data_IF_753102387200
#
_entry.id   IF_753102387200
#
_cell.length_a   1.000
_cell.length_b   1.000
_cell.length_c   1.000
_cell.angle_alpha   90.00
_cell.angle_beta   90.00
_cell.angle_gamma   90.00
#
_symmetry.space_group_name_H-M   'P 1'
#
loop_
_entity.id
_entity.type
_entity.pdbx_description
1 polymer ?
#
# COMPACT_ATOMS: atom_id res chain seq x y z
N UNK A 1 13.27 18.20 -9.55
CA UNK A 1 13.04 18.10 -7.59
C UNK A 1 12.62 17.90 -6.75
N UNK A 2 11.21 18.06 -6.94
CA UNK A 2 10.18 18.00 -5.94
C UNK A 2 9.35 16.60 -6.20
N UNK A 3 9.55 15.70 -6.92
CA UNK A 3 8.83 14.46 -7.31
C UNK A 3 9.68 13.38 -6.11
N UNK A 4 11.12 13.11 -6.53
CA UNK A 4 11.67 12.31 -5.79
C UNK A 4 12.14 12.70 -4.42
N UNK A 5 11.54 14.21 -3.67
CA UNK A 5 11.54 14.14 -2.62
C UNK A 5 10.41 13.84 -1.89
N UNK A 6 8.86 14.09 -2.41
CA UNK A 6 8.02 13.42 -2.44
C UNK A 6 7.62 11.86 -2.25
N UNK A 7 8.50 11.46 -2.96
CA UNK A 7 8.25 9.85 -2.93
C UNK A 7 9.04 9.30 -2.17
N UNK A 8 10.36 9.97 -1.52
CA UNK A 8 11.21 9.13 -0.51
C UNK A 8 10.15 9.07 1.02
N UNK A 9 9.89 10.83 0.81
CA UNK A 9 8.88 10.81 2.68
C UNK A 9 7.95 9.87 2.38
N UNK A 10 7.15 9.71 1.47
CA UNK A 10 5.91 8.69 1.02
C UNK A 10 6.16 7.37 1.29
N UNK A 11 7.86 6.86 1.32
CA UNK A 11 8.28 5.50 1.83
C UNK A 11 8.15 5.28 2.97
N UNK A 12 8.89 6.84 3.47
CA UNK A 12 8.94 6.36 5.31
C UNK A 12 7.83 5.99 5.89
N UNK A 13 7.02 7.22 5.17
CA UNK A 13 5.59 6.83 6.22
C UNK A 13 4.79 5.70 5.70
N UNK A 14 5.04 4.85 4.59
CA UNK A 14 4.51 3.63 4.04
C UNK A 14 5.14 2.54 4.89
N UNK A 15 6.44 2.56 5.18
CA UNK A 15 7.39 1.52 6.25
C UNK A 15 7.01 2.01 7.65
N UNK A 16 6.63 2.83 8.02
CA UNK A 16 5.94 2.79 9.75
C UNK A 16 4.87 2.66 9.51
N UNK A 17 3.48 2.68 8.75
CA UNK A 17 2.58 1.62 8.54
C UNK A 17 2.60 0.13 8.14
N UNK A 18 3.81 -0.28 7.35
CA UNK A 18 4.04 -1.30 7.77
C UNK A 18 4.59 -2.64 8.94
N UNK A 19 4.97 -1.50 9.56
CA UNK A 19 5.46 -1.77 11.64
C UNK A 19 4.39 -1.82 11.79
N UNK A 20 3.44 -0.85 12.04
CA UNK A 20 2.20 -0.67 12.85
C UNK A 20 2.27 0.02 13.72
N UNK A 21 3.12 1.15 13.18
CA UNK A 21 4.26 2.23 14.17
C UNK A 21 2.47 3.72 14.47
N UNK A 22 2.23 4.12 14.57
CA UNK A 22 1.21 5.36 14.63
C UNK A 22 1.84 6.39 14.27
N UNK A 23 0.90 6.96 12.69
CA UNK A 23 0.92 8.01 11.97
C UNK A 23 0.02 9.06 12.10
N UNK A 24 0.24 10.47 12.40
CA UNK A 24 -0.51 11.30 12.53
C UNK A 24 -1.09 11.87 11.15
N UNK A 25 -1.88 11.69 11.00
CA UNK A 25 -3.23 12.17 9.64
C UNK A 25 -2.67 13.41 9.35
N UNK A 26 -2.58 14.32 10.29
CA UNK A 26 -2.28 16.10 10.28
C UNK A 26 -0.60 16.24 9.54
N UNK A 27 0.34 15.44 10.18
CA UNK A 27 1.65 15.88 9.94
C UNK A 27 1.99 15.52 8.24
N UNK A 28 1.04 14.34 8.21
CA UNK A 28 1.10 13.55 6.65
C UNK A 28 0.61 14.26 5.62
N UNK A 29 -0.55 15.22 6.19
CA UNK A 29 -1.53 15.94 4.96
C UNK A 29 -1.38 17.12 4.71
N UNK A 30 -0.43 17.47 6.27
CA UNK A 30 0.44 18.81 6.02
C UNK A 30 2.08 18.62 4.98
N UNK A 31 2.34 17.18 4.61
CA UNK A 31 3.28 17.09 3.82
C UNK A 31 2.92 16.96 2.33
N UNK A 32 1.65 16.66 2.18
CA UNK A 32 1.26 15.67 1.01
C UNK A 32 0.55 17.19 0.29
N UNK A 33 -0.33 17.63 1.10
CA UNK A 33 -0.98 19.15 0.18
C UNK A 33 -0.35 20.24 -0.64
N UNK A 34 0.90 19.94 0.19
CA UNK A 34 1.88 20.98 -0.37
C UNK A 34 2.92 20.63 -1.75
N UNK A 35 2.65 18.93 -1.78
CA UNK A 35 3.80 18.53 -2.98
C UNK A 35 2.46 18.06 -4.24
N UNK A 36 1.65 17.94 -3.84
CA UNK A 36 0.71 16.49 -4.29
C UNK A 36 -0.49 17.46 -5.51
N UNK A 37 -0.60 19.03 -5.70
CA UNK A 37 -1.25 19.70 -6.24
C UNK A 37 -0.48 19.40 -7.69
N UNK A 38 0.13 19.87 -8.06
CA UNK A 38 1.41 19.72 -9.17
C UNK A 38 1.81 18.79 -9.83
N UNK A 39 1.85 17.43 -8.83
CA UNK A 39 2.37 16.38 -9.55
C UNK A 39 1.74 15.45 -10.03
N UNK A 40 2.57 14.61 -11.17
CA UNK A 40 2.14 13.49 -12.01
C UNK A 40 0.70 12.35 -11.52
N UNK A 41 0.07 12.40 -12.34
CA UNK A 41 -1.14 11.53 -11.86
C UNK A 41 -0.97 10.30 -10.67
N UNK A 42 0.18 9.74 -11.28
CA UNK A 42 1.10 9.13 -10.33
C UNK A 42 1.23 9.27 -9.06
N UNK A 43 1.88 10.18 -9.21
CA UNK A 43 2.27 10.69 -7.38
C UNK A 43 0.88 11.15 -6.44
N UNK A 44 0.25 11.92 -7.37
CA UNK A 44 -1.12 12.24 -6.78
C UNK A 44 -1.91 10.72 -6.17
N UNK A 45 -1.41 9.75 -7.22
CA UNK A 45 -2.66 8.56 -6.76
C UNK A 45 -2.11 8.06 -5.48
N UNK A 46 -0.57 8.19 -5.67
CA UNK A 46 0.11 7.56 -4.03
C UNK A 46 -0.03 7.90 -3.20
N UNK A 47 0.11 9.32 -2.85
CA UNK A 47 -0.30 10.53 -1.83
C UNK A 47 -1.77 10.15 -1.13
N UNK A 48 -2.91 9.83 -2.33
CA UNK A 48 -4.24 9.78 -2.14
C UNK A 48 -4.50 8.98 -1.07
N UNK A 49 -3.84 7.54 -1.56
CA UNK A 49 -4.17 5.99 -1.27
C UNK A 49 -2.77 5.93 0.57
N UNK A 50 -2.00 7.10 0.59
CA UNK A 50 -1.45 6.84 2.05
C UNK A 50 -2.13 7.50 2.17
N UNK A 51 -3.03 8.72 2.40
CA UNK A 51 -4.03 9.32 2.86
C UNK A 51 -5.07 8.36 3.22
N UNK A 52 -5.74 7.81 2.68
CA UNK A 52 -6.82 6.57 2.78
C UNK A 52 -6.40 5.95 3.74
N UNK A 53 -5.00 5.03 3.65
CA UNK A 53 -4.77 4.14 4.54
C UNK A 53 -4.36 4.55 5.75
N UNK A 54 -4.18 5.59 6.30
CA UNK A 54 -4.00 6.85 7.73
C UNK A 54 -5.76 6.85 7.96
N UNK A 55 -6.36 7.08 7.18
CA UNK A 55 -7.63 7.52 7.75
C UNK A 55 -8.59 5.83 7.71
N UNK A 56 -8.44 5.36 7.56
CA UNK A 56 -8.66 3.65 7.76
C UNK A 56 -8.46 3.45 8.98
N UNK A 57 -7.05 3.49 9.38
CA UNK A 57 -6.55 3.11 11.40
C UNK A 57 -7.28 4.00 11.74
N UNK A 58 -7.63 5.24 11.74
CA UNK A 58 -7.92 6.34 12.50
C UNK A 58 -9.22 5.67 12.95
N UNK A 59 -10.48 5.34 11.30
CA UNK A 59 -11.57 4.76 11.93
C UNK A 59 -11.98 3.74 12.06
N UNK A 60 -11.52 2.47 11.78
CA UNK A 60 -11.37 1.12 12.08
C UNK A 60 -11.09 0.55 13.51
N UNK A 61 -11.78 0.17 13.65
CA UNK A 61 -11.68 -0.68 15.17
C UNK A 61 -9.85 -1.16 15.46
N UNK A 62 -9.48 -0.75 16.68
CA UNK A 62 -8.22 -1.94 16.99
C UNK A 62 -7.75 -2.92 16.36
N UNK A 63 -8.82 -3.58 16.60
CA UNK A 63 -8.75 -5.42 16.62
C UNK A 63 -8.88 -6.16 14.70
N UNK A 64 -9.00 -4.74 14.20
CA UNK A 64 -9.24 -5.20 12.72
C UNK A 64 -8.32 -4.48 11.55
N UNK A 65 -7.20 -3.40 12.39
CA UNK A 65 -6.41 -2.47 12.00
C UNK A 65 -4.85 -3.23 11.28
N UNK A 66 -5.28 -4.76 12.06
CA UNK A 66 -3.96 -5.89 11.33
C UNK A 66 -4.07 -6.30 9.63
N UNK A 67 -5.66 -6.44 9.24
CA UNK A 67 -5.99 -6.19 7.96
C UNK A 67 -5.29 -5.19 6.93
N UNK A 68 -4.99 -4.00 7.15
CA UNK A 68 -3.97 -2.91 6.01
C UNK A 68 -2.93 -3.37 6.35
N UNK A 69 -1.96 -3.72 7.53
CA UNK A 69 -0.52 -4.25 7.52
C UNK A 69 -0.76 -5.71 6.98
N UNK A 70 -1.34 -6.69 6.68
CA UNK A 70 -1.39 -7.86 6.12
C UNK A 70 -1.44 -7.14 4.66
N UNK A 71 -2.08 -6.41 4.20
CA UNK A 71 -2.59 -6.11 2.93
C UNK A 71 -1.20 -5.40 2.43
N UNK A 72 -0.71 -4.26 3.21
CA UNK A 72 0.80 -3.79 2.70
C UNK A 72 1.70 -4.48 2.94
N UNK A 73 1.92 -5.71 3.83
CA UNK A 73 3.04 -6.53 3.55
C UNK A 73 2.57 -7.33 2.11
N UNK A 74 1.27 -7.97 1.60
CA UNK A 74 0.93 -8.59 0.63
C UNK A 74 1.36 -7.78 -0.81
N UNK A 75 1.19 -6.41 -0.60
CA UNK A 75 1.07 -5.86 -1.95
C UNK A 75 2.74 -5.17 -2.34
N UNK A 76 3.52 -4.93 -1.01
CA UNK A 76 4.77 -5.00 -1.41
C UNK A 76 6.00 -5.61 -1.58
N UNK A 77 5.34 -6.70 -1.31
CA UNK A 77 5.91 -7.75 -1.56
C UNK A 77 5.89 -8.61 -3.20
N UNK A 78 4.85 -8.08 -3.86
CA UNK A 78 4.98 -8.04 -4.77
C UNK A 78 5.97 -6.98 -6.01
N UNK A 79 5.44 -5.91 -5.72
CA UNK A 79 6.25 -5.06 -6.18
C UNK A 79 7.13 -4.89 -7.22
N UNK A 80 7.59 -4.85 -7.92
CA UNK A 80 8.80 -5.03 -8.56
C UNK A 80 9.51 -5.97 -9.47
N UNK A 81 8.54 -7.32 -9.25
CA UNK A 81 8.37 -8.90 -9.73
C UNK A 81 7.43 -8.91 -10.72
N UNK A 82 6.75 -8.52 -11.31
CA UNK A 82 5.54 -9.16 -12.34
C UNK A 82 5.96 -9.82 -13.54
N UNK A 83 7.18 -10.13 -13.33
CA UNK A 83 7.79 -11.04 -14.75
C UNK A 83 8.33 -12.50 -14.05
N UNK A 84 7.94 -12.44 -12.86
CA UNK A 84 8.55 -13.84 -12.09
C UNK A 84 7.43 -14.97 -12.34
N UNK A 85 8.05 -15.64 -12.93
CA UNK A 85 7.31 -17.04 -13.71
C UNK A 85 7.32 -18.14 -12.44
N UNK A 86 6.23 -18.42 -11.96
CA UNK A 86 5.79 -19.35 -10.50
C UNK A 86 6.73 -20.32 -10.22
N UNK A 87 6.80 -20.41 -8.84
CA UNK A 87 7.82 -21.63 -8.09
C UNK A 87 9.27 -21.27 -8.55
N UNK A 88 9.83 -21.37 -6.67
CA UNK A 88 11.23 -21.20 -7.16
C UNK A 88 12.02 -22.41 -7.37
N UNK A 89 12.34 -22.21 -8.30
CA UNK A 89 13.33 -23.46 -8.26
C UNK A 89 14.96 -23.42 -7.98
N UNK A 90 15.71 -24.69 -6.94
CA UNK A 90 16.77 -23.94 -6.99
C UNK A 90 18.05 -23.67 -8.66
N UNK A 91 17.55 -24.33 -9.24
CA UNK A 91 18.81 -23.82 -10.40
C UNK A 91 18.18 -22.28 -10.76
N UNK A 92 17.09 -21.49 -10.53
CA UNK A 92 16.89 -19.86 -10.49
C UNK A 92 18.62 -19.25 -9.67
N UNK A 93 18.71 -19.84 -8.53
CA UNK A 93 19.57 -19.24 -7.25
C UNK A 93 20.21 -18.86 -7.79
N UNK A 94 21.29 -19.61 -9.03
CA UNK A 94 22.13 -19.14 -9.72
C UNK A 94 22.86 -18.06 -10.52
N UNK A 95 21.35 -17.48 -10.47
CA UNK A 95 20.83 -15.84 -11.70
C UNK A 95 20.36 -15.19 -10.94
N UNK A 96 19.84 -15.49 -9.81
CA UNK A 96 19.17 -14.34 -9.09
C UNK A 96 19.74 -13.39 -8.37
N UNK A 97 20.02 -12.06 -8.62
CA UNK A 97 20.51 -11.15 -7.41
C UNK A 97 19.88 -10.98 -5.98
N UNK A 98 20.49 -10.46 -5.16
CA UNK A 98 20.42 -10.32 -3.83
C UNK A 98 18.66 -9.72 -3.89
N UNK A 99 18.19 -8.81 -5.03
CA UNK A 99 16.88 -8.09 -4.73
C UNK A 99 16.12 -9.24 -5.14
N UNK A 100 16.12 -10.45 -5.78
CA UNK A 100 15.36 -11.49 -6.19
C UNK A 100 15.12 -12.10 -5.61
N UNK A 101 16.39 -12.70 -4.30
CA UNK A 101 15.98 -13.42 -3.11
C UNK A 101 15.67 -12.93 -2.24
N UNK A 102 15.37 -11.50 -2.11
CA UNK A 102 14.82 -10.69 -1.08
C UNK A 102 13.03 -10.56 -1.66
N UNK A 103 12.93 -10.65 -2.83
CA UNK A 103 11.15 -10.53 -3.21
C UNK A 103 10.72 -11.90 -2.91
N UNK A 104 10.52 -12.35 -1.71
CA UNK A 104 9.51 -13.01 -0.88
C UNK A 104 8.24 -13.27 -1.48
N UNK A 105 7.50 -12.57 -2.48
CA UNK A 105 6.32 -12.49 -3.50
C UNK A 105 5.03 -13.94 -2.52
N UNK A 106 5.40 -12.90 -1.01
CA UNK A 106 4.06 -13.15 -0.19
C UNK A 106 3.04 -13.69 -0.65
N UNK A 107 2.35 -15.04 -0.86
CA UNK A 107 1.24 -15.52 -0.75
C UNK A 107 0.33 -14.95 0.18
N UNK A 108 -0.93 -14.41 -0.21
CA UNK A 108 -1.93 -14.19 0.75
C UNK A 108 -2.33 -15.29 2.30
N UNK A 109 -2.23 -16.70 1.99
CA UNK A 109 -1.76 -16.98 3.24
C UNK A 109 -0.15 -16.79 3.80
N UNK A 110 0.62 -16.95 3.35
CA UNK A 110 1.98 -17.22 4.06
C UNK A 110 1.82 -15.25 4.70
N UNK A 111 1.35 -14.54 4.45
CA UNK A 111 1.14 -13.13 5.29
C UNK A 111 0.13 -13.77 6.48
N UNK A 112 -0.78 -14.17 6.01
CA UNK A 112 -1.96 -14.53 7.12
C UNK A 112 -1.47 -15.24 8.09
N UNK A 113 -0.50 -16.32 8.23
CA UNK A 113 0.40 -17.25 9.19
C UNK A 113 1.27 -16.20 9.68
N UNK A 114 1.49 -15.25 8.96
CA UNK A 114 2.95 -13.98 9.88
C UNK A 114 1.76 -13.54 10.92
N UNK A 115 0.46 -12.80 10.48
CA UNK A 115 -0.40 -12.52 11.54
C UNK A 115 -0.64 -12.56 12.33
N UNK A 116 -0.94 -14.70 12.49
CA UNK A 116 -1.51 -15.17 13.23
C UNK A 116 -2.74 -15.43 13.44
N UNK A 117 -3.73 -15.29 11.80
CA UNK A 117 -4.78 -15.61 11.54
C UNK A 117 -4.77 -16.64 10.53
N UNK A 118 -6.24 -17.03 10.19
CA UNK A 118 -6.62 -17.86 8.92
C UNK A 118 -5.88 -17.90 7.57
N UNK A 119 -4.95 -18.41 7.71
CA UNK A 119 -4.36 -18.56 6.02
C UNK A 119 -5.17 -18.53 5.01
N UNK A 120 -6.70 -19.03 4.91
CA UNK A 120 -7.60 -18.94 3.90
C UNK A 120 -8.57 -17.82 4.41
N UNK A 121 -8.44 -16.88 4.67
CA UNK A 121 -9.61 -16.09 4.77
C UNK A 121 -9.20 -14.50 4.08
N UNK A 122 -8.98 -14.96 2.45
CA UNK A 122 -9.33 -13.96 1.63
C UNK A 122 -9.79 -12.83 1.23
N UNK A 123 -11.23 -13.10 2.22
CA UNK A 123 -12.08 -12.25 2.78
C UNK A 123 -11.92 -10.66 3.22
N UNK A 124 -10.20 -10.84 4.38
CA UNK A 124 -10.15 -9.70 4.88
C UNK A 124 -9.44 -9.30 3.65
N UNK A 125 -8.73 -9.46 2.61
CA UNK A 125 -8.11 -8.51 1.16
C UNK A 125 -9.19 -7.95 0.59
N UNK A 126 -10.34 -8.77 0.25
CA UNK A 126 -11.37 -8.23 -0.49
C UNK A 126 -12.31 -7.04 0.67
N UNK A 127 -12.20 -7.05 2.13
CA UNK A 127 -12.85 -6.02 2.63
C UNK A 127 -12.10 -5.22 2.46
N UNK A 128 -10.51 -4.90 2.82
CA UNK A 128 -9.68 -3.70 2.81
C UNK A 128 -9.51 -2.77 1.74
N UNK A 129 -9.61 -4.11 0.11
CA UNK A 129 -9.41 -3.31 -0.32
C UNK A 129 -10.81 -2.66 -0.92
N UNK A 130 -12.08 -3.00 -0.67
CA UNK A 130 -13.14 -1.93 -0.50
C UNK A 130 -13.27 -1.05 0.17
N UNK A 131 -12.66 -0.80 1.29
CA UNK A 131 -12.56 -0.09 2.39
C UNK A 131 -12.00 0.74 1.50
N UNK A 132 -10.34 0.61 1.38
CA UNK A 132 -9.47 1.52 0.99
C UNK A 132 -9.95 2.16 -0.44
N UNK A 133 -10.47 1.42 -1.42
CA UNK A 133 -11.20 2.23 -2.78
C UNK A 133 -12.06 3.33 -2.41
N UNK A 134 -12.96 2.96 -1.48
CA UNK A 134 -14.22 3.94 -1.00
C UNK A 134 -13.82 5.18 -0.11
N UNK A 135 -12.28 5.29 0.52
CA UNK A 135 -11.47 6.35 1.07
C UNK A 135 -10.50 7.10 0.34
N UNK A 136 -10.59 6.33 -0.88
CA UNK A 136 -9.42 6.82 -1.91
C UNK A 136 -10.00 7.70 -2.41
N UNK A 137 -11.23 7.66 -2.90
CA UNK A 137 -12.07 8.23 -3.72
C UNK A 137 -12.82 9.20 -3.18
N UNK A 138 -12.91 9.49 -1.70
CA UNK A 138 -13.27 10.12 -1.19
C UNK A 138 -12.09 11.52 -0.52
N UNK A 139 -10.77 10.86 -0.45
CA UNK A 139 -9.86 11.51 -0.50
C UNK A 139 -9.49 12.34 -1.38
N UNK A 140 -9.54 11.46 -2.58
CA UNK A 140 -9.52 12.67 -3.80
C UNK A 140 -9.93 13.70 -4.11
N UNK A 141 -11.95 13.40 -3.72
CA UNK A 141 -12.53 14.61 -3.88
C UNK A 141 -12.40 16.00 -2.90
N UNK A 142 -11.78 15.31 -1.39
CA UNK A 142 -11.61 15.88 -0.55
C UNK A 142 -10.35 17.38 -1.44
N UNK A 143 -9.43 16.64 -2.10
CA UNK A 143 -7.91 17.23 -1.84
C UNK A 143 -8.10 18.38 -3.57
N UNK A 144 -8.81 17.36 -4.49
CA UNK A 144 -9.05 18.29 -6.29
C UNK A 144 -9.74 18.31 -6.47
N UNK A 145 -11.41 18.57 -5.34
CA UNK A 145 -12.55 18.41 -6.25
C UNK A 145 -13.01 17.84 -6.68
N UNK A 146 -12.40 16.63 -7.28
CA UNK A 146 -12.73 16.04 -8.43
C UNK A 146 -13.00 14.51 -8.30
N UNK A 147 -13.82 13.81 -9.31
CA UNK A 147 -13.46 11.91 -8.64
C UNK A 147 -12.21 11.89 -9.51
N UNK A 148 -11.57 10.71 -8.71
CA UNK A 148 -10.21 9.95 -9.41
C UNK A 148 -10.70 9.52 -11.20
N UNK A 149 -9.87 9.77 -11.46
CA UNK A 149 -9.26 9.20 -13.12
C UNK A 149 -10.21 7.71 -13.15
N UNK A 150 -10.77 7.08 -13.88
CA UNK A 150 -11.29 6.17 -14.00
C UNK A 150 -10.38 4.74 -13.94
N UNK A 151 -9.15 4.95 -14.83
CA UNK A 151 -8.02 4.18 -14.35
C UNK A 151 -7.84 4.01 -12.98
N UNK A 152 -8.06 4.63 -12.27
CA UNK A 152 -7.16 4.42 -11.12
C UNK A 152 -8.59 3.99 -9.70
N UNK A 153 -9.73 3.83 -10.63
CA UNK A 153 -10.91 3.16 -9.59
C UNK A 153 -10.63 1.79 -9.31
N UNK A 154 -9.60 1.19 -10.08
CA UNK A 154 -9.35 -0.26 -9.62
C UNK A 154 -7.92 -0.49 -8.92
N UNK A 155 -7.83 -0.99 -7.97
CA UNK A 155 -6.93 -1.31 -6.69
C UNK A 155 -6.70 -2.84 -7.37
N UNK A 156 -6.35 -2.86 -8.76
CA UNK A 156 -6.42 -4.39 -8.79
C UNK A 156 -4.73 -4.42 -9.39
#
# INVERSE_FOLDING_TARGET
MTDDVLRDERLVIWDTLIRGEPVLRADVSSLILGLTHDAPDAERAGSVLLLAAIRYLETTRPSSRWRLRAALWYWFSQTGTRNRSGGFRLTQLKRCGLADLAGLCLTWPEVMKVMGRNPNDYSALARIQIDLTALFGEEWKNLFGTSPPKAMNTLE
#
